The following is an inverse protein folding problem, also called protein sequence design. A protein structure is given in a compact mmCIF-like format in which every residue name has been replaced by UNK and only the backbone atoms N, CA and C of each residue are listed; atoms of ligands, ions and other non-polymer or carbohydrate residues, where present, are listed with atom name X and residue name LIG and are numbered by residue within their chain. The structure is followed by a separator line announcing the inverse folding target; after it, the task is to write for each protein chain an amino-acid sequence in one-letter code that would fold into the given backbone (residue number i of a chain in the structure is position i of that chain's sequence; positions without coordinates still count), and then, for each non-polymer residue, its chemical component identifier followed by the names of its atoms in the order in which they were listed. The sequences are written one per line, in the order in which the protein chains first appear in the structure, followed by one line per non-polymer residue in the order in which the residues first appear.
data_IF_976089369970
#
_entry.id   IF_976089369970
#
_cell.length_a   1.000
_cell.length_b   1.000
_cell.length_c   1.000
_cell.angle_alpha   90.00
_cell.angle_beta   90.00
_cell.angle_gamma   90.00
#
_symmetry.space_group_name_H-M   'P 1'
#
loop_
_entity.id
_entity.type
_entity.pdbx_description
1 polymer ?
#
# COMPACT_ATOMS: atom_id res chain seq x y z
N UNK A 1 0.08 0.65 -14.13
CA UNK A 1 -0.67 -0.43 -13.82
C UNK A 1 -0.65 -0.77 -11.97
N UNK A 2 -0.05 -0.91 -11.33
CA UNK A 2 0.13 -1.02 -10.00
C UNK A 2 -1.10 0.26 -8.82
N UNK A 3 -0.44 1.72 -9.57
CA UNK A 3 -1.37 2.60 -9.14
C UNK A 3 -2.54 3.09 -10.03
N UNK A 4 -2.66 2.40 -11.00
CA UNK A 4 -4.01 2.68 -11.45
C UNK A 4 -5.18 1.88 -10.70
N UNK A 5 -4.80 0.45 -10.32
CA UNK A 5 -5.62 -0.64 -10.15
C UNK A 5 -5.87 -0.22 -8.29
N UNK A 6 -4.58 0.39 -7.68
CA UNK A 6 -4.64 0.70 -6.11
C UNK A 6 -5.88 2.03 -6.11
N UNK A 7 -5.79 2.91 -7.12
CA UNK A 7 -6.67 4.14 -7.31
C UNK A 7 -8.07 3.52 -7.47
N UNK A 8 -8.08 2.71 -8.90
CA UNK A 8 -9.53 1.87 -9.04
C UNK A 8 -10.19 1.24 -8.01
N UNK A 9 -9.69 0.91 -6.94
CA UNK A 9 -10.38 0.09 -5.57
C UNK A 9 -10.59 1.43 -4.12
N UNK A 10 -10.03 2.57 -4.69
CA UNK A 10 -10.23 3.69 -3.51
C UNK A 10 -9.28 3.96 -2.94
N UNK A 11 -8.40 3.16 -3.13
CA UNK A 11 -6.69 3.52 -2.70
C UNK A 11 -6.14 4.69 -3.44
N UNK A 12 -6.20 6.04 -2.97
CA UNK A 12 -5.69 6.79 -4.09
C UNK A 12 -4.14 7.16 -3.91
N UNK A 13 -3.50 6.69 -4.69
CA UNK A 13 -2.00 6.58 -4.75
C UNK A 13 -1.50 7.83 -5.80
N UNK A 14 -0.42 8.49 -5.58
CA UNK A 14 0.73 8.90 -7.15
C UNK A 14 1.39 8.23 -7.95
N UNK A 15 1.18 8.33 -9.09
CA UNK A 15 2.20 7.25 -9.89
C UNK A 15 3.46 8.11 -9.57
N UNK A 16 4.86 7.15 -9.09
CA UNK A 16 6.46 8.27 -8.91
C UNK A 16 6.61 8.65 -10.66
N UNK A 17 7.42 9.65 -10.21
CA UNK A 17 8.04 9.84 -11.62
C UNK A 17 9.34 9.33 -12.08
N UNK A 18 10.17 8.66 -10.78
CA UNK A 18 11.25 7.48 -11.30
C UNK A 18 11.30 7.13 -9.61
N UNK A 19 11.76 5.76 -9.83
CA UNK A 19 11.95 4.31 -9.02
C UNK A 19 10.88 3.45 -8.84
N UNK A 20 11.32 2.37 -8.41
CA UNK A 20 10.02 1.15 -8.14
C UNK A 20 9.47 1.36 -7.08
N UNK A 21 9.60 2.23 -5.91
CA UNK A 21 8.49 2.34 -5.35
C UNK A 21 7.57 3.65 -5.30
N UNK A 22 5.83 3.08 -4.72
CA UNK A 22 5.49 4.26 -4.74
C UNK A 22 4.65 4.27 -2.94
N UNK A 23 5.14 5.57 -2.38
CA UNK A 23 4.61 6.19 -1.78
C UNK A 23 3.31 6.37 -1.26
N UNK A 24 2.67 5.19 -0.94
CA UNK A 24 0.93 5.84 -0.76
C UNK A 24 0.70 5.99 0.73
N UNK A 25 -0.12 6.80 0.92
CA UNK A 25 -1.02 7.57 2.13
C UNK A 25 -1.80 6.37 2.62
N UNK A 26 -1.90 6.51 3.82
CA UNK A 26 -2.90 5.70 4.50
C UNK A 26 -4.13 6.07 3.65
N UNK A 27 -5.18 4.87 3.60
CA UNK A 27 -6.35 5.70 3.10
C UNK A 27 -7.33 6.09 4.70
N UNK A 28 -7.78 7.59 4.31
CA UNK A 28 -8.56 7.92 5.46
C UNK A 28 -9.13 7.14 6.67
N UNK A 29 -10.05 6.41 5.87
CA UNK A 29 -10.72 5.40 7.34
C UNK A 29 -9.71 4.67 8.06
N UNK A 30 -8.65 4.33 8.02
CA UNK A 30 -7.65 3.69 8.45
C UNK A 30 -6.34 4.59 8.99
N UNK A 31 -6.51 5.77 8.80
CA UNK A 31 -5.22 6.99 9.38
C UNK A 31 -4.75 6.78 10.56
N UNK A 32 -6.09 6.54 11.48
CA UNK A 32 -5.54 6.32 12.80
C UNK A 32 -5.19 5.36 13.54
N UNK A 33 -4.95 4.10 12.70
CA UNK A 33 -4.47 3.21 12.83
C UNK A 33 -2.57 2.85 12.85
N UNK A 34 -1.97 3.92 12.06
CA UNK A 34 -0.56 4.48 12.15
C UNK A 34 -0.03 3.23 11.17
N UNK A 35 1.14 3.61 10.11
CA UNK A 35 1.65 2.21 9.27
C UNK A 35 2.26 1.27 9.71
N UNK A 36 2.80 0.93 10.75
CA UNK A 36 3.04 -0.66 11.22
C UNK A 36 1.75 -1.21 11.73
N UNK A 37 0.91 -0.89 12.05
CA UNK A 37 -0.48 -1.32 12.40
C UNK A 37 -1.08 -1.97 10.88
N UNK A 38 -1.24 -0.85 10.14
CA UNK A 38 -1.82 -0.99 9.19
C UNK A 38 -1.09 -1.70 7.57
N UNK A 39 0.42 -2.06 8.25
CA UNK A 39 1.33 -3.20 7.31
C UNK A 39 0.90 -4.32 7.69
N UNK A 40 0.87 -4.45 8.90
CA UNK A 40 0.36 -6.00 9.26
C UNK A 40 -0.78 -6.23 8.81
N UNK A 41 -2.24 -5.31 9.20
CA UNK A 41 -3.57 -5.45 8.66
C UNK A 41 -3.20 -6.15 7.41
N UNK A 42 -2.48 -5.36 6.12
CA UNK A 42 -2.13 -5.85 5.08
C UNK A 42 -1.89 -7.09 5.11
N UNK A 43 -0.61 -7.61 5.75
CA UNK A 43 0.02 -9.02 5.61
C UNK A 43 -0.86 -10.30 5.93
N UNK A 44 -1.91 -10.03 7.20
CA UNK A 44 -2.73 -11.08 7.63
C UNK A 44 -3.83 -11.19 6.73
N UNK A 45 -4.55 -9.88 6.56
CA UNK A 45 -6.18 -10.09 5.67
C UNK A 45 -6.03 -9.79 4.19
N UNK A 46 -4.92 -9.44 4.23
CA UNK A 46 -4.58 -9.37 1.93
C UNK A 46 -3.59 -10.32 1.77
N UNK A 47 -2.50 -10.69 2.58
CA UNK A 47 -1.43 -11.95 2.37
C UNK A 47 -0.15 -10.81 1.68
N UNK A 48 -0.54 -9.88 1.43
CA UNK A 48 0.04 -8.45 1.16
C UNK A 48 1.33 -8.15 1.90
N UNK A 49 2.89 -8.27 1.92
CA UNK A 49 3.62 -7.35 2.52
C UNK A 49 3.93 -6.49 2.55
N UNK A 50 4.31 -5.23 3.13
CA UNK A 50 4.66 -3.91 2.73
C UNK A 50 5.54 -3.17 3.67
N UNK A 51 5.87 -2.16 3.20
CA UNK A 51 7.28 -1.56 4.22
C UNK A 51 6.26 -0.81 5.14
N UNK A 52 6.42 -0.33 6.22
CA UNK A 52 5.75 1.03 7.43
C UNK A 52 6.46 2.38 6.68
N UNK A 53 6.24 3.15 6.83
CA UNK A 53 6.40 4.55 6.67
C UNK A 53 7.15 4.90 7.92
N UNK A 54 6.63 4.78 8.95
CA UNK A 54 8.02 4.99 10.10
C UNK A 54 8.96 4.29 10.42
N UNK A 55 9.43 3.30 9.44
CA UNK A 55 10.24 2.57 9.55
C UNK A 55 11.66 3.31 8.54
N UNK A 56 10.90 4.73 7.70
CA UNK A 56 11.98 5.62 7.22
C UNK A 56 11.91 6.58 8.23
N UNK A 57 11.19 7.12 9.66
CA UNK A 57 11.53 8.26 9.92
C UNK A 57 10.41 8.82 10.54
N UNK A 58 9.91 9.51 11.23
CA UNK A 58 8.74 10.03 12.11
C UNK A 58 7.84 10.71 10.75
N UNK A 59 8.75 11.59 9.85
CA UNK A 59 7.89 12.06 8.77
C UNK A 59 7.03 11.30 7.93
N UNK A 60 7.77 9.83 8.01
CA UNK A 60 6.79 8.77 6.88
C UNK A 60 5.86 8.23 7.66
N UNK A 61 5.45 8.56 9.04
CA UNK A 61 4.09 8.26 9.88
C UNK A 61 2.60 8.47 8.72
N UNK A 62 1.67 7.45 8.59
CA UNK A 62 0.86 7.84 7.99
C UNK A 62 0.83 7.23 6.58
N UNK A 63 1.83 7.22 6.22
CA UNK A 63 2.55 6.12 4.93
C UNK A 63 3.01 4.88 4.53
N UNK A 64 3.03 4.26 3.62
CA UNK A 64 3.30 3.20 3.37
C UNK A 64 4.21 3.19 2.26
N UNK A 65 5.29 2.28 1.95
CA UNK A 65 6.38 1.70 0.80
C UNK A 65 6.03 0.47 0.07
N UNK A 66 5.32 0.82 -0.99
CA UNK A 66 4.74 -0.13 -2.05
C UNK A 66 6.31 -0.48 -2.98
N UNK A 67 6.82 -1.91 -3.49
CA UNK A 67 7.58 -1.98 -4.58
C UNK A 67 7.04 -2.65 -5.21
N UNK A 68 7.19 -2.54 -6.81
CA UNK A 68 7.10 -2.84 -8.18
C UNK A 68 7.96 -3.76 -8.30
N UNK A 69 8.14 -4.66 -7.38
CA UNK A 69 9.06 -5.67 -7.93
C UNK A 69 9.02 -6.95 -8.31
N UNK A 70 7.48 -7.57 -8.34
CA UNK A 70 7.05 -8.70 -8.42
C UNK A 70 6.55 -8.46 -10.10
N UNK A 71 6.01 -9.60 -10.44
CA UNK A 71 5.53 -9.48 -11.81
C UNK A 71 3.83 -8.85 -12.01
N UNK A 72 3.66 -8.93 -13.37
CA UNK A 72 2.02 -8.77 -13.62
C UNK A 72 0.97 -8.94 -12.69
N UNK A 73 0.88 -10.66 -13.39
CA UNK A 73 -0.06 -11.31 -12.29
C UNK A 73 -0.09 -11.34 -11.16
N UNK A 74 1.45 -11.40 -10.17
CA UNK A 74 1.45 -11.21 -8.64
C UNK A 74 0.85 -9.86 -7.71
N UNK A 75 1.22 -8.59 -8.62
CA UNK A 75 0.56 -7.54 -8.68
C UNK A 75 -0.70 -7.50 -8.96
N UNK A 76 -1.78 -8.09 -9.99
CA UNK A 76 -3.06 -7.70 -10.05
C UNK A 76 -3.41 -9.13 -8.83
N UNK A 77 -2.81 -9.41 -8.49
CA UNK A 77 -3.66 -10.65 -7.18
C UNK A 77 -3.43 -9.72 -5.90
N UNK A 78 -2.05 -8.88 -5.60
CA UNK A 78 -2.19 -7.94 -4.77
C UNK A 78 -3.21 -7.52 -4.44
N UNK A 79 -3.70 -6.27 -5.44
CA UNK A 79 -4.80 -5.30 -5.65
C UNK A 79 -5.95 -5.87 -5.23
N UNK A 80 -6.53 -7.28 -5.84
CA UNK A 80 -7.72 -8.02 -5.64
C UNK A 80 -7.68 -8.05 -3.80
N UNK A 81 -6.50 -8.38 -3.77
CA UNK A 81 -6.91 -8.96 -2.11
C UNK A 81 -6.99 -7.98 -1.45
N UNK A 82 -6.11 -6.80 -1.65
CA UNK A 82 -6.02 -5.36 -0.88
C UNK A 82 -7.41 -4.92 -1.19
N UNK A 83 -8.38 -5.25 -2.09
CA UNK A 83 -9.83 -4.77 -2.33
C UNK A 83 -10.57 -5.47 -1.34
N UNK A 84 -10.57 -6.62 -1.06
CA UNK A 84 -10.99 -7.55 0.06
C UNK A 84 -11.00 -7.24 1.28
N UNK A 85 -9.46 -6.63 1.75
CA UNK A 85 -9.46 -6.60 2.96
C UNK A 85 -9.48 -5.26 3.07
N UNK A 86 -9.91 -4.42 2.54
CA UNK A 86 -10.12 -2.46 2.56
C UNK A 86 -12.07 -2.31 2.86
N UNK A 87 -12.58 -3.76 2.17
CA UNK A 87 -13.75 -3.12 2.34
C UNK A 87 -14.90 -3.52 3.60
#
# INVERSE_FOLDING_TARGET
MLCDGLNRIGWNVKKPKASMFVWAPIPEKWRSMGSVDFAYKLMNEAEVSVAPGAAFGENGEGYLRLAIVENELRLKQAIRQIDRALR
#
